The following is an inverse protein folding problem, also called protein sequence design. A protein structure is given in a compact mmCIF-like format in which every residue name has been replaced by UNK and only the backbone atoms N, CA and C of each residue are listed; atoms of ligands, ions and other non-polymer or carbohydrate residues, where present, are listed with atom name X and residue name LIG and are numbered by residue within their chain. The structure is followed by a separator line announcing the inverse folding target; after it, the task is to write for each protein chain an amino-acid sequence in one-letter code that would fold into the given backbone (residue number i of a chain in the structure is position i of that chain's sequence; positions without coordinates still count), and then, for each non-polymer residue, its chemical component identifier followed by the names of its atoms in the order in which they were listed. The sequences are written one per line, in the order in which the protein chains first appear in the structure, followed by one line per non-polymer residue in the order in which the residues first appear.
data_IF_979014792313
#
_entry.id   IF_979014792313
#
_cell.length_a   1.000
_cell.length_b   1.000
_cell.length_c   1.000
_cell.angle_alpha   90.00
_cell.angle_beta   90.00
_cell.angle_gamma   90.00
#
_symmetry.space_group_name_H-M   'P 1'
#
loop_
_entity.id
_entity.type
_entity.pdbx_description
1 polymer ?
#
# COMPACT_ATOMS: atom_id res chain seq x y z
N UNK A 1 -38.86 -17.77 -29.64
CA UNK A 1 -38.24 -18.86 -28.86
C UNK A 1 -37.05 -18.48 -29.30
N UNK A 2 -36.21 -17.49 -27.98
CA UNK A 2 -34.46 -16.96 -28.33
C UNK A 2 -33.77 -17.76 -27.49
N UNK A 3 -32.55 -18.58 -27.75
CA UNK A 3 -31.69 -19.14 -27.20
C UNK A 3 -31.07 -18.22 -26.35
N UNK A 4 -30.44 -18.76 -25.09
CA UNK A 4 -29.69 -17.51 -24.10
C UNK A 4 -28.00 -17.96 -24.83
N UNK A 5 -27.78 -17.23 -25.02
CA UNK A 5 -26.41 -16.81 -25.15
C UNK A 5 -24.96 -16.90 -23.26
N UNK A 6 -24.43 -18.31 -24.17
CA UNK A 6 -23.38 -18.59 -23.01
C UNK A 6 -22.45 -17.71 -22.53
N UNK A 7 -22.45 -17.76 -21.36
CA UNK A 7 -21.68 -17.12 -20.55
C UNK A 7 -19.98 -17.53 -21.44
N UNK A 8 -19.26 -15.97 -21.38
CA UNK A 8 -17.96 -16.63 -21.84
C UNK A 8 -17.25 -16.79 -20.63
N UNK A 9 -16.74 -17.68 -20.36
CA UNK A 9 -15.35 -18.49 -19.47
C UNK A 9 -14.56 -17.56 -19.62
N UNK A 10 -13.95 -16.90 -18.75
CA UNK A 10 -12.65 -15.92 -18.95
C UNK A 10 -11.26 -17.30 -19.25
N UNK A 11 -10.16 -17.06 -20.69
CA UNK A 11 -10.18 -18.03 -21.16
C UNK A 11 -8.45 -17.75 -20.51
N UNK A 12 -7.83 -18.99 -20.02
CA UNK A 12 -6.61 -19.13 -19.19
C UNK A 12 -5.42 -18.26 -19.95
N UNK A 13 -4.79 -17.12 -19.05
CA UNK A 13 -3.92 -16.30 -19.26
C UNK A 13 -2.93 -17.26 -19.99
N UNK A 14 -2.42 -16.37 -21.52
CA UNK A 14 -1.27 -17.11 -21.93
C UNK A 14 0.53 -17.78 -21.12
N UNK A 15 0.77 -18.53 -20.79
CA UNK A 15 1.47 -18.36 -19.75
C UNK A 15 2.94 -18.06 -20.33
N UNK A 16 3.55 -17.30 -21.57
CA UNK A 16 4.36 -16.30 -22.35
C UNK A 16 4.09 -14.85 -22.24
N UNK A 17 3.43 -14.18 -22.05
CA UNK A 17 3.26 -12.68 -22.32
C UNK A 17 4.52 -12.74 -20.77
N UNK A 18 5.42 -11.22 -21.37
CA UNK A 18 6.12 -10.58 -20.13
C UNK A 18 4.95 -10.21 -18.94
N UNK A 19 4.95 -10.05 -18.14
CA UNK A 19 4.44 -9.64 -17.27
C UNK A 19 4.70 -8.17 -16.52
N UNK A 20 3.61 -7.54 -16.78
CA UNK A 20 3.39 -5.66 -16.24
C UNK A 20 3.53 -5.49 -14.64
N UNK A 21 4.45 -4.71 -14.38
CA UNK A 21 4.21 -3.93 -12.53
C UNK A 21 4.40 -2.49 -12.93
N UNK A 22 3.24 -1.95 -11.51
CA UNK A 22 3.32 -0.73 -11.72
C UNK A 22 4.23 -0.47 -9.97
N UNK A 23 5.38 0.30 -10.13
CA UNK A 23 5.82 0.86 -8.63
C UNK A 23 5.32 1.94 -8.33
N UNK A 24 5.20 2.05 -7.45
CA UNK A 24 4.56 3.23 -6.75
C UNK A 24 5.40 3.74 -5.66
N UNK A 25 6.11 4.69 -5.40
CA UNK A 25 6.51 5.55 -3.67
C UNK A 25 4.77 5.72 -2.57
N UNK A 26 5.25 5.70 -1.96
CA UNK A 26 3.76 5.93 -0.98
C UNK A 26 3.66 7.18 -0.25
N UNK A 27 4.95 8.06 0.12
CA UNK A 27 4.95 9.34 0.88
C UNK A 27 4.82 10.14 0.10
N UNK A 28 3.60 11.20 -0.31
CA UNK A 28 3.36 12.06 -1.19
C UNK A 28 3.46 11.78 -2.50
N UNK A 29 3.46 10.47 -2.84
CA UNK A 29 2.96 10.23 -4.25
C UNK A 29 1.83 9.68 -3.87
N UNK A 30 1.33 8.42 -3.09
CA UNK A 30 -0.09 7.71 -2.93
C UNK A 30 -0.92 8.48 -1.78
N UNK A 31 -0.10 8.63 -0.55
CA UNK A 31 -0.60 9.51 0.79
C UNK A 31 -0.21 11.24 0.53
N UNK A 32 -1.11 12.02 1.07
CA UNK A 32 -0.91 13.17 0.67
C UNK A 32 0.21 13.60 1.46
N UNK A 33 0.35 12.91 2.52
CA UNK A 33 1.80 13.41 3.48
C UNK A 33 2.22 12.32 3.93
N UNK A 34 3.49 12.58 4.69
CA UNK A 34 4.40 11.89 4.88
C UNK A 34 3.76 10.37 5.52
N UNK A 35 3.71 9.19 6.06
CA UNK A 35 3.43 8.43 6.77
C UNK A 35 4.24 8.27 8.11
N UNK A 36 5.69 8.57 8.10
CA UNK A 36 6.26 9.29 9.06
C UNK A 36 5.86 10.12 10.07
N UNK A 37 5.62 11.56 9.59
CA UNK A 37 4.33 12.60 10.14
C UNK A 37 3.19 12.18 10.43
N UNK A 38 2.97 11.74 9.81
CA UNK A 38 1.23 10.99 10.29
C UNK A 38 0.95 10.21 11.52
N UNK A 39 2.03 9.11 11.38
CA UNK A 39 1.87 7.91 12.57
C UNK A 39 2.99 8.61 14.02
N UNK A 40 3.17 10.42 13.88
CA UNK A 40 4.08 10.47 14.87
C UNK A 40 3.24 11.02 16.07
N UNK A 41 2.10 11.15 15.68
CA UNK A 41 1.03 11.54 16.96
C UNK A 41 0.49 10.06 17.66
N UNK A 42 0.12 9.43 16.77
CA UNK A 42 -0.77 7.70 18.16
C UNK A 42 0.82 6.96 18.53
N UNK A 43 2.04 7.42 18.30
CA UNK A 43 3.59 6.53 19.11
C UNK A 43 3.53 7.80 19.84
N UNK A 44 3.31 8.91 19.83
CA UNK A 44 3.84 10.05 20.83
C UNK A 44 2.72 9.50 22.11
N UNK A 45 1.47 9.11 21.79
CA UNK A 45 -0.12 8.95 22.63
C UNK A 45 0.99 7.80 23.04
N UNK A 46 0.90 6.68 22.72
CA UNK A 46 1.48 5.03 23.69
C UNK A 46 2.82 5.23 24.21
N UNK A 47 3.55 6.25 24.04
CA UNK A 47 4.94 6.59 25.08
C UNK A 47 6.06 6.20 24.26
N UNK A 48 6.01 5.72 23.07
CA UNK A 48 7.08 5.22 21.98
C UNK A 48 7.53 6.56 21.82
N UNK A 49 6.96 7.30 21.51
CA UNK A 49 7.75 8.83 21.14
C UNK A 49 7.98 9.61 23.06
N UNK A 50 8.76 10.23 23.24
CA UNK A 50 9.03 11.03 24.15
C UNK A 50 9.49 12.01 24.03
N UNK A 51 8.81 13.31 24.55
CA UNK A 51 9.28 14.97 24.24
C UNK A 51 10.21 15.08 24.18
N UNK A 52 11.41 14.43 25.01
CA UNK A 52 12.62 14.94 25.22
C UNK A 52 13.34 14.13 24.10
N UNK A 53 13.02 12.92 23.82
CA UNK A 53 13.78 12.55 22.28
C UNK A 53 13.34 13.48 21.24
N UNK A 54 11.68 13.41 21.13
CA UNK A 54 11.97 14.71 19.52
C UNK A 54 12.43 15.95 20.24
N UNK A 55 12.54 16.49 21.23
CA UNK A 55 13.54 17.44 21.13
C UNK A 55 14.85 17.45 21.04
N UNK A 56 14.96 16.69 21.59
CA UNK A 56 16.75 16.54 21.22
C UNK A 56 17.17 16.37 19.90
N UNK A 57 16.05 15.01 19.10
CA UNK A 57 15.74 15.16 17.51
C UNK A 57 15.33 16.55 16.50
N UNK A 58 14.94 17.33 17.58
CA UNK A 58 14.60 18.69 16.80
C UNK A 58 15.32 19.59 16.46
N UNK A 59 16.39 19.60 18.01
CA UNK A 59 17.23 20.75 18.45
C UNK A 59 18.48 19.58 16.89
N UNK A 60 18.89 18.13 16.97
CA UNK A 60 19.94 18.15 15.48
C UNK A 60 19.47 18.16 14.85
N UNK A 61 18.22 18.04 14.31
CA UNK A 61 18.35 18.24 13.13
C UNK A 61 18.68 19.86 12.76
N UNK A 62 17.90 20.70 13.91
CA UNK A 62 18.16 22.92 13.71
C UNK A 62 19.50 22.45 13.33
N UNK A 63 20.52 22.16 14.33
CA UNK A 63 22.31 21.87 14.05
C UNK A 63 22.59 21.69 13.03
N UNK A 64 21.85 20.47 12.37
CA UNK A 64 22.22 20.01 11.10
C UNK A 64 22.14 20.72 10.00
N UNK A 65 20.69 21.40 9.95
CA UNK A 65 20.10 21.94 8.38
C UNK A 65 21.07 23.62 8.41
N UNK A 66 21.95 23.80 10.11
CA UNK A 66 23.09 25.05 9.56
C UNK A 66 24.41 24.68 9.16
N UNK A 67 24.37 23.06 8.78
CA UNK A 67 25.82 22.67 7.70
C UNK A 67 25.64 22.17 6.86
N UNK A 68 24.64 22.51 5.79
CA UNK A 68 24.69 22.19 4.48
C UNK A 68 24.48 20.70 4.23
N UNK A 69 23.74 19.86 3.01
CA UNK A 69 23.67 18.74 2.43
C UNK A 69 24.84 17.68 2.03
N UNK A 70 25.36 16.54 2.55
CA UNK A 70 26.47 15.93 1.65
C UNK A 70 25.81 14.17 2.06
N UNK A 71 26.38 13.20 1.31
CA UNK A 71 25.85 12.21 1.13
C UNK A 71 26.23 11.07 2.51
N UNK A 72 27.24 11.68 3.06
CA UNK A 72 27.70 11.35 4.20
C UNK A 72 26.63 11.79 5.80
N UNK A 73 26.52 12.92 5.23
CA UNK A 73 25.31 13.73 6.61
C UNK A 73 23.72 13.48 6.37
N UNK A 74 23.26 12.83 5.01
CA UNK A 74 22.14 11.86 5.47
C UNK A 74 22.04 10.55 5.71
N UNK A 75 23.75 9.57 5.61
CA UNK A 75 23.66 8.79 6.15
C UNK A 75 24.04 8.64 7.67
N UNK A 76 24.10 9.89 8.07
CA UNK A 76 24.41 10.02 9.82
C UNK A 76 22.95 10.84 10.48
N UNK A 77 22.71 11.20 9.53
CA UNK A 77 20.83 11.64 9.98
C UNK A 77 19.79 10.55 9.80
N UNK A 78 20.44 9.82 9.02
CA UNK A 78 19.39 7.94 9.15
C UNK A 78 20.17 7.40 10.15
N UNK A 79 20.89 7.25 10.42
CA UNK A 79 21.21 6.16 11.64
C UNK A 79 20.77 7.19 12.87
N UNK A 80 20.59 8.41 13.09
CA UNK A 80 19.92 8.99 14.01
C UNK A 80 18.74 8.65 14.36
N UNK A 81 17.85 9.22 13.28
CA UNK A 81 16.91 8.90 13.32
C UNK A 81 16.10 7.33 13.67
N UNK A 82 16.66 6.28 13.08
CA UNK A 82 16.54 5.27 13.17
C UNK A 82 17.03 4.77 15.11
N UNK A 83 18.46 4.95 15.69
CA UNK A 83 18.43 5.36 16.92
C UNK A 83 17.01 5.69 17.72
N UNK A 84 16.41 6.32 17.31
CA UNK A 84 15.78 7.13 17.95
C UNK A 84 14.22 5.75 18.45
N UNK A 85 14.28 5.26 17.64
CA UNK A 85 13.46 3.83 17.84
C UNK A 85 13.89 2.67 18.56
N UNK A 86 15.20 2.85 18.84
CA UNK A 86 16.05 1.84 19.80
C UNK A 86 15.17 1.38 21.17
N UNK A 87 15.16 0.14 21.64
CA UNK A 87 14.35 -0.52 22.84
C UNK A 87 12.80 -0.49 22.42
N UNK A 88 11.88 -0.01 21.13
CA UNK A 88 10.60 -0.03 20.93
C UNK A 88 10.10 -1.08 21.09
N UNK A 89 8.92 -1.54 21.34
CA UNK A 89 8.73 -2.86 21.80
C UNK A 89 7.73 -3.13 19.93
N UNK A 90 8.24 -4.48 19.56
CA UNK A 90 7.46 -4.56 18.06
C UNK A 90 6.15 -4.77 17.74
N UNK A 91 5.55 -5.81 18.62
CA UNK A 91 4.31 -5.73 18.90
C UNK A 91 3.62 -4.51 19.61
N UNK A 92 3.87 -3.56 19.92
CA UNK A 92 3.12 -2.62 20.28
C UNK A 92 3.35 -1.52 18.89
N UNK A 93 4.39 -1.10 18.68
CA UNK A 93 4.29 -1.02 17.10
C UNK A 93 3.25 -1.16 16.15
N UNK A 94 3.39 -2.59 15.87
CA UNK A 94 2.38 -2.44 15.26
C UNK A 94 0.86 -3.08 15.47
N UNK A 95 0.53 -2.36 16.66
CA UNK A 95 -0.70 -2.52 17.37
C UNK A 95 -1.19 -1.21 17.53
N UNK A 96 0.00 -0.08 17.63
CA UNK A 96 -0.37 1.57 16.90
C UNK A 96 -0.94 1.40 15.74
N UNK A 97 -0.17 0.93 14.75
CA UNK A 97 -0.18 1.10 13.35
C UNK A 97 -1.86 0.63 13.50
N UNK A 98 -1.91 -0.72 13.15
CA UNK A 98 -3.22 -1.66 13.21
C UNK A 98 -4.46 -1.04 13.80
N UNK A 99 -4.42 -0.41 15.18
CA UNK A 99 -5.69 0.55 15.53
C UNK A 99 -5.38 1.94 14.71
N UNK A 100 -4.59 2.36 14.52
CA UNK A 100 -4.69 3.78 13.96
C UNK A 100 -4.20 3.97 12.30
N UNK A 101 -4.38 2.81 11.52
CA UNK A 101 -4.09 2.47 9.89
C UNK A 101 -5.32 3.53 9.35
N UNK A 102 -6.17 2.99 9.88
CA UNK A 102 -8.15 3.67 9.75
C UNK A 102 -8.07 4.93 9.44
N UNK A 103 -7.75 5.53 10.46
CA UNK A 103 -8.41 6.71 10.94
C UNK A 103 -7.20 7.97 10.08
N UNK A 104 -5.90 7.37 10.26
CA UNK A 104 -4.96 8.13 9.58
C UNK A 104 -4.92 8.14 7.67
N UNK A 105 -4.28 6.94 7.30
CA UNK A 105 -4.49 6.55 5.98
C UNK A 105 -5.46 6.41 5.36
N UNK A 106 -6.66 6.21 5.36
CA UNK A 106 -8.13 5.99 4.72
C UNK A 106 -8.75 7.63 4.37
N UNK A 107 -7.98 8.59 5.19
CA UNK A 107 -8.54 9.88 4.38
C UNK A 107 -7.26 10.55 3.70
N UNK A 108 -6.14 10.17 3.52
CA UNK A 108 -5.14 10.81 2.94
C UNK A 108 -4.66 10.47 1.73
N UNK A 109 -5.31 9.35 1.65
CA UNK A 109 -5.13 8.62 -0.17
C UNK A 109 -5.14 9.69 -1.15
N UNK A 110 -4.57 10.05 -2.05
CA UNK A 110 -5.22 10.55 -3.21
C UNK A 110 -5.96 9.96 -3.80
N UNK A 111 -7.10 9.85 -4.45
CA UNK A 111 -7.94 10.01 -5.23
C UNK A 111 -7.86 9.26 -6.54
N UNK A 112 -6.90 10.29 -6.86
CA UNK A 112 -5.92 10.10 -8.52
C UNK A 112 -5.33 8.69 -8.42
N UNK A 113 -4.29 8.80 -7.20
CA UNK A 113 -3.85 7.50 -6.80
C UNK A 113 -4.75 6.00 -6.64
N UNK A 114 -5.85 6.03 -5.78
CA UNK A 114 -6.50 5.20 -6.09
C UNK A 114 -7.48 5.10 -7.95
N UNK A 115 -7.38 6.05 -8.41
CA UNK A 115 -8.02 5.45 -10.07
C UNK A 115 -6.65 4.69 -10.61
N UNK A 116 -5.68 5.58 -10.67
CA UNK A 116 -4.52 5.22 -11.45
C UNK A 116 -3.91 3.82 -10.93
N UNK A 117 -4.26 3.24 -9.48
CA UNK A 117 -4.05 1.91 -9.05
C UNK A 117 -5.00 0.95 -9.53
N UNK A 118 -6.54 1.14 -9.83
CA UNK A 118 -7.53 0.87 -10.37
C UNK A 118 -7.23 0.49 -11.86
N UNK A 119 -7.13 1.54 -12.51
CA UNK A 119 -6.49 1.71 -14.14
C UNK A 119 -5.60 0.41 -14.73
N UNK A 120 -4.74 0.55 -13.22
CA UNK A 120 -3.41 -0.90 -13.78
C UNK A 120 -3.61 -1.96 -13.48
N UNK A 121 -4.40 -1.98 -12.14
CA UNK A 121 -5.27 -3.74 -12.09
C UNK A 121 -6.18 -4.03 -13.26
N UNK A 122 -7.40 -2.79 -14.01
CA UNK A 122 -8.25 -3.70 -14.88
C UNK A 122 -6.98 -3.73 -16.02
N UNK A 123 -5.72 -3.46 -16.17
CA UNK A 123 -4.54 -3.58 -17.46
C UNK A 123 -4.51 -5.16 -16.74
N UNK A 124 -4.51 -5.50 -15.78
CA UNK A 124 -3.92 -6.89 -15.41
C UNK A 124 -2.17 -6.43 -14.94
N UNK A 125 -1.72 -5.45 -14.92
CA UNK A 125 -0.52 -5.11 -13.95
C UNK A 125 -0.85 -5.67 -12.32
N UNK A 126 0.32 -6.22 -11.87
CA UNK A 126 0.59 -5.84 -10.89
C UNK A 126 1.10 -5.00 -10.26
N UNK A 127 0.73 -4.38 -8.92
CA UNK A 127 0.71 -3.26 -7.98
C UNK A 127 1.79 -3.16 -6.84
N UNK A 128 2.68 -2.47 -7.41
CA UNK A 128 4.02 -2.79 -5.82
C UNK A 128 4.73 -1.47 -5.47
N UNK A 129 3.96 -1.44 -3.82
CA UNK A 129 4.66 -0.16 -3.63
C UNK A 129 6.16 -0.27 -2.73
N UNK A 130 6.51 0.97 -2.88
CA UNK A 130 8.00 0.87 -2.59
C UNK A 130 8.27 2.36 -1.47
N UNK A 131 8.99 2.13 -0.54
CA UNK A 131 8.56 3.85 0.38
C UNK A 131 9.80 3.35 1.19
N UNK A 132 10.27 4.50 1.43
CA UNK A 132 11.18 4.76 2.89
C UNK A 132 10.74 4.19 4.23
N UNK A 133 9.48 4.55 4.45
CA UNK A 133 8.75 4.00 5.97
C UNK A 133 9.17 2.71 6.12
N UNK A 134 9.08 2.36 7.40
CA UNK A 134 9.20 1.16 8.19
C UNK A 134 8.11 0.55 7.63
N UNK A 135 8.39 -1.03 7.68
CA UNK A 135 7.65 -1.90 6.34
C UNK A 135 6.83 -2.34 7.60
N UNK A 136 6.34 -2.03 8.92
CA UNK A 136 5.55 -2.17 9.72
C UNK A 136 3.91 -1.28 9.26
N UNK A 137 4.67 -0.27 8.68
CA UNK A 137 3.75 0.51 8.15
C UNK A 137 3.45 0.49 6.46
N UNK A 138 4.38 0.38 5.98
CA UNK A 138 4.14 0.14 4.41
C UNK A 138 3.17 -1.13 4.01
N UNK A 139 3.64 -2.12 4.65
CA UNK A 139 2.95 -3.58 4.74
C UNK A 139 1.46 -3.07 5.01
N UNK A 140 0.73 -3.15 5.93
CA UNK A 140 -0.84 -2.76 5.92
C UNK A 140 -1.38 -1.73 4.75
N UNK A 141 -0.43 -1.11 4.66
CA UNK A 141 -0.93 -0.12 3.46
C UNK A 141 -0.98 -0.37 2.34
N UNK A 142 0.24 -0.75 1.95
CA UNK A 142 -0.13 -1.86 0.80
C UNK A 142 -1.00 -2.99 0.22
N UNK A 143 -1.17 -3.55 1.31
CA UNK A 143 -2.68 -4.63 1.00
C UNK A 143 -4.01 -3.51 1.40
N UNK A 144 -4.03 -2.46 2.06
CA UNK A 144 -5.29 -1.37 2.24
C UNK A 144 -5.54 -1.13 0.18
N UNK A 145 -3.96 -0.50 0.18
CA UNK A 145 -4.42 -0.62 -1.71
C UNK A 145 -4.44 -1.77 -2.51
N UNK A 146 -4.38 -2.69 -2.12
CA UNK A 146 -4.32 -4.09 -2.96
C UNK A 146 -3.62 -4.18 -3.51
N UNK A 147 -2.26 -3.79 -2.96
CA UNK A 147 -0.74 -4.65 -3.44
C UNK A 147 -0.63 -5.36 -3.60
N UNK A 148 -0.14 -5.83 -4.92
CA UNK A 148 0.41 -7.36 -5.06
C UNK A 148 1.64 -7.44 -3.95
N UNK A 149 2.46 -6.53 -4.29
CA UNK A 149 3.99 -6.52 -2.94
C UNK A 149 4.30 -5.18 -2.71
N UNK A 150 4.83 -5.52 -1.31
CA UNK A 150 4.67 -3.87 -0.78
C UNK A 150 6.05 -4.16 -0.31
N UNK A 151 7.16 -3.19 -0.30
CA UNK A 151 8.18 -3.20 0.84
C UNK A 151 8.84 -1.75 1.43
N UNK A 152 9.22 -1.97 2.52
CA UNK A 152 9.32 -0.85 3.33
C UNK A 152 11.13 -0.71 4.18
N UNK A 153 11.52 0.24 5.03
CA UNK A 153 12.75 0.29 5.58
C UNK A 153 12.39 -1.30 6.52
N UNK A 154 13.48 -2.11 6.80
CA UNK A 154 13.37 -2.87 7.54
C UNK A 154 14.41 -2.64 8.91
N UNK A 155 13.75 -2.41 10.16
CA UNK A 155 14.92 -2.32 11.27
C UNK A 155 15.69 -4.24 12.01
N UNK A 156 16.69 -3.70 12.11
CA UNK A 156 17.39 -5.26 12.87
C UNK A 156 16.19 -5.26 14.05
N UNK A 157 15.61 -6.58 14.69
CA UNK A 157 14.84 -7.03 15.86
C UNK A 157 16.03 -7.96 16.78
N UNK A 158 15.82 -7.72 17.54
CA UNK A 158 16.40 -8.23 18.82
C UNK A 158 15.32 -8.45 20.29
N UNK A 159 15.08 -9.96 20.57
CA UNK A 159 14.10 -9.99 21.84
C UNK A 159 12.68 -9.00 21.86
N UNK A 160 12.18 -8.87 20.46
CA UNK A 160 10.89 -8.21 20.57
C UNK A 160 11.12 -7.31 20.28
N UNK A 161 12.63 -6.06 20.12
CA UNK A 161 12.67 -4.70 20.38
C UNK A 161 13.61 -4.63 18.94
N UNK A 162 13.75 -3.31 18.54
CA UNK A 162 14.26 -2.95 17.63
C UNK A 162 15.63 -2.24 18.54
N UNK A 163 16.68 -3.24 17.80
CA UNK A 163 18.24 -2.23 17.97
C UNK A 163 18.68 -0.83 17.59
N UNK A 164 17.95 -0.37 16.87
CA UNK A 164 17.98 1.10 16.27
C UNK A 164 18.87 0.96 14.76
N UNK A 165 19.42 -0.11 14.42
CA UNK A 165 20.48 -0.33 13.00
C UNK A 165 19.22 -0.97 12.10
N UNK A 166 19.37 -0.26 11.21
CA UNK A 166 18.82 -1.03 9.66
C UNK A 166 19.05 -1.84 9.31
N UNK A 167 18.44 -3.00 8.85
CA UNK A 167 18.94 -3.97 8.13
C UNK A 167 18.86 -3.53 6.43
N UNK A 168 17.85 -3.16 6.16
CA UNK A 168 17.43 -2.46 4.91
C UNK A 168 16.68 -1.67 5.10
N UNK A 169 17.08 -0.21 4.39
CA UNK A 169 16.83 0.91 3.96
C UNK A 169 16.51 1.15 2.24
N UNK A 170 15.03 0.89 2.59
CA UNK A 170 13.99 0.85 0.85
C UNK A 170 14.08 2.22 0.55
N UNK A 171 14.89 3.12 -0.27
CA UNK A 171 15.32 4.16 -0.51
C UNK A 171 16.45 4.63 -1.80
N UNK A 172 15.79 5.32 -2.81
CA UNK A 172 16.99 5.13 -3.81
C UNK A 172 17.22 3.98 -4.67
N UNK A 173 18.47 4.01 -4.44
CA UNK A 173 19.11 2.46 -5.55
C UNK A 173 18.39 1.29 -5.18
N UNK A 174 18.32 1.72 -3.29
CA UNK A 174 17.58 0.09 -3.16
C UNK A 174 16.14 -0.35 -3.34
N UNK A 175 15.48 1.07 -3.79
CA UNK A 175 13.97 0.93 -4.73
C UNK A 175 14.15 0.15 -6.00
N UNK A 176 15.20 0.68 -6.26
CA UNK A 176 15.20 0.61 -7.97
C UNK A 176 16.03 -1.55 -7.39
N UNK A 177 16.86 -1.75 -6.79
CA UNK A 177 17.51 -3.34 -6.43
C UNK A 177 16.14 -3.92 -6.59
N UNK A 178 15.04 -3.26 -5.19
CA UNK A 178 13.57 -4.25 -5.04
C UNK A 178 12.64 -4.77 -6.72
N UNK A 179 12.62 -3.42 -7.41
CA UNK A 179 12.15 -3.56 -8.43
C UNK A 179 12.44 -4.71 -9.58
N UNK A 180 13.96 -4.63 -9.42
CA UNK A 180 15.06 -5.77 -10.31
C UNK A 180 14.65 -7.05 -10.11
N UNK A 181 15.11 -7.18 -8.45
CA UNK A 181 14.43 -8.32 -7.57
C UNK A 181 13.28 -8.87 -7.92
N UNK A 182 12.60 -7.94 -8.36
CA UNK A 182 10.48 -8.90 -8.22
C UNK A 182 10.76 -9.04 -9.64
N UNK A 183 11.48 -8.12 -10.62
CA UNK A 183 11.10 -8.75 -12.12
C UNK A 183 11.82 -9.50 -12.31
N UNK A 184 13.08 -9.77 -11.69
CA UNK A 184 13.82 -11.36 -12.24
C UNK A 184 12.74 -12.18 -11.51
N UNK A 185 11.74 -12.39 -10.19
CA UNK A 185 11.23 -13.44 -9.48
C UNK A 185 10.18 -13.65 -10.18
N UNK A 186 9.48 -12.55 -10.87
CA UNK A 186 7.80 -12.44 -11.13
C UNK A 186 7.71 -12.86 -12.43
N UNK A 187 8.95 -12.35 -13.50
CA UNK A 187 9.18 -12.61 -14.57
C UNK A 187 8.33 -10.91 -15.44
N UNK A 188 9.15 -10.02 -14.96
CA UNK A 188 8.25 -8.65 -14.75
C UNK A 188 9.43 -8.12 -15.86
N UNK A 189 8.86 -7.31 -17.14
CA UNK A 189 9.50 -6.82 -18.02
C UNK A 189 9.80 -5.50 -17.92
N UNK A 190 10.66 -4.86 -17.24
CA UNK A 190 10.97 -3.53 -16.75
C UNK A 190 10.71 -2.51 -17.73
N UNK A 191 11.33 -2.34 -18.89
CA UNK A 191 10.79 -1.54 -20.37
C UNK A 191 9.66 -1.82 -20.80
N UNK A 192 8.60 -2.69 -19.91
CA UNK A 192 6.94 -2.39 -19.95
C UNK A 192 6.67 -1.96 -18.79
N UNK A 193 7.28 -1.75 -17.31
CA UNK A 193 6.52 -1.58 -16.29
C UNK A 193 6.89 0.09 -16.04
N UNK A 194 5.85 0.62 -15.19
CA UNK A 194 5.67 1.93 -14.64
C UNK A 194 6.15 1.98 -13.05
N UNK A 195 6.92 3.21 -13.07
CA UNK A 195 6.88 3.63 -11.72
C UNK A 195 6.77 5.25 -11.59
N UNK A 196 5.98 6.02 -10.16
CA UNK A 196 5.32 7.03 -9.74
C UNK A 196 6.15 7.27 -8.82
N UNK A 197 6.80 8.47 -8.55
CA UNK A 197 7.36 8.84 -7.50
C UNK A 197 7.04 10.98 -7.34
N UNK A 198 7.72 11.07 -6.17
CA UNK A 198 7.60 12.70 -6.01
C UNK A 198 9.01 13.23 -5.48
N UNK A 199 9.90 11.95 -5.52
CA UNK A 199 11.22 12.43 -5.25
C UNK A 199 12.09 12.24 -5.74
N UNK A 200 13.30 13.21 -5.80
CA UNK A 200 14.68 13.04 -6.83
C UNK A 200 15.65 12.19 -6.12
N UNK A 201 14.78 11.73 -5.27
CA UNK A 201 15.82 10.51 -4.18
C UNK A 201 15.76 9.37 -5.20
N UNK A 202 14.16 8.91 -5.63
CA UNK A 202 13.73 7.74 -6.26
C UNK A 202 14.20 7.68 -7.99
N UNK A 203 14.94 8.52 -8.58
CA UNK A 203 15.56 8.84 -9.65
C UNK A 203 15.82 7.31 -10.50
N UNK A 204 16.79 6.42 -9.48
CA UNK A 204 17.41 5.06 -9.60
C UNK A 204 16.02 4.38 -10.44
N UNK A 205 15.18 4.32 -9.55
CA UNK A 205 13.86 3.76 -9.66
C UNK A 205 13.11 4.29 -11.01
N UNK A 206 13.20 4.94 -11.52
CA UNK A 206 12.45 5.70 -12.50
C UNK A 206 12.84 5.86 -13.67
N UNK A 207 14.68 5.73 -13.52
CA UNK A 207 15.27 5.67 -14.29
C UNK A 207 15.64 3.46 -15.08
N UNK A 208 14.85 3.03 -14.15
CA UNK A 208 15.06 1.36 -13.83
C UNK A 208 13.98 0.99 -15.14
N UNK A 209 12.41 1.52 -15.02
CA UNK A 209 11.59 1.60 -15.87
C UNK A 209 11.59 1.94 -17.42
N UNK A 210 10.51 1.66 -18.44
CA UNK A 210 10.05 1.89 -19.27
C UNK A 210 9.33 3.08 -19.25
N UNK A 211 7.84 3.18 -18.26
CA UNK A 211 6.98 4.13 -17.90
C UNK A 211 7.19 5.08 -16.66
N UNK A 212 8.39 5.90 -16.52
CA UNK A 212 8.44 7.09 -15.50
C UNK A 212 7.35 7.66 -15.56
N UNK A 213 7.11 8.26 -14.67
CA UNK A 213 5.71 9.19 -14.14
C UNK A 213 6.51 10.20 -12.83
N UNK A 214 6.58 11.19 -12.76
CA UNK A 214 6.73 12.10 -11.78
C UNK A 214 5.66 12.73 -10.90
N UNK A 215 4.80 12.43 -9.82
CA UNK A 215 3.76 12.92 -9.05
C UNK A 215 4.18 13.90 -8.09
N UNK A 216 3.34 15.13 -8.49
CA UNK A 216 3.49 16.20 -7.57
C UNK A 216 4.96 16.36 -7.08
N UNK A 217 6.22 16.23 -8.39
CA UNK A 217 7.53 16.51 -8.30
C UNK A 217 8.35 17.35 -7.24
N UNK A 218 9.36 17.05 -6.49
CA UNK A 218 9.87 18.14 -6.11
C UNK A 218 10.57 18.96 -7.00
N UNK A 219 11.43 19.79 -6.77
CA UNK A 219 11.83 20.74 -7.33
C UNK A 219 13.37 19.96 -8.46
N UNK A 220 13.96 18.82 -7.69
CA UNK A 220 15.07 18.33 -8.44
C UNK A 220 14.22 17.30 -9.34
N UNK A 221 13.26 16.51 -9.41
CA UNK A 221 12.63 15.39 -9.86
C UNK A 221 11.81 16.20 -11.12
N UNK A 222 11.10 17.41 -10.69
CA UNK A 222 11.01 18.24 -12.09
C UNK A 222 11.47 18.92 -12.90
N UNK A 223 12.68 19.05 -12.81
CA UNK A 223 13.95 19.32 -13.93
C UNK A 223 14.01 18.61 -14.30
N UNK A 224 14.37 16.95 -13.50
CA UNK A 224 14.68 16.12 -14.62
C UNK A 224 13.78 15.32 -15.39
N UNK A 225 12.58 14.89 -14.99
CA UNK A 225 11.24 15.01 -15.74
C UNK A 225 10.95 15.97 -17.03
N UNK A 226 11.52 17.26 -16.29
CA UNK A 226 11.22 17.77 -18.07
C UNK A 226 12.39 17.80 -18.71
N UNK A 227 13.53 17.45 -18.60
CA UNK A 227 14.61 17.94 -19.35
C UNK A 227 15.10 15.95 -20.04
N UNK A 228 14.09 14.72 -19.56
CA UNK A 228 14.16 13.65 -20.32
C UNK A 228 12.71 13.93 -20.84
N UNK A 229 11.59 14.60 -21.01
CA UNK A 229 10.48 13.77 -21.15
C UNK A 229 9.88 13.37 -20.48
N UNK A 230 9.71 13.37 -19.52
CA UNK A 230 8.57 12.17 -18.16
C UNK A 230 7.67 12.51 -18.71
N UNK A 231 6.67 11.81 -18.01
CA UNK A 231 5.04 12.20 -17.94
C UNK A 231 5.20 12.78 -16.56
N UNK A 232 4.61 14.11 -16.11
CA UNK A 232 3.82 14.45 -14.87
C UNK A 232 2.74 14.45 -14.14
N UNK A 233 1.94 14.10 -13.12
CA UNK A 233 0.90 14.27 -12.51
C UNK A 233 0.91 14.76 -11.62
N UNK A 234 -0.45 15.95 -11.31
CA UNK A 234 -0.62 16.59 -9.80
C UNK A 234 -1.70 15.91 -9.47
N UNK A 235 -1.61 15.46 -8.13
CA UNK A 235 -2.47 14.97 -7.41
C UNK A 235 -3.34 16.19 -6.27
N UNK A 236 -4.24 16.59 -6.43
CA UNK A 236 -5.07 17.53 -5.52
C UNK A 236 -6.08 17.15 -4.48
N UNK A 237 -6.65 15.68 -5.12
CA UNK A 237 -7.97 15.09 -3.93
C UNK A 237 -7.50 14.55 -2.98
N UNK A 238 -7.55 14.58 -1.50
CA UNK A 238 -7.19 13.47 -0.71
C UNK A 238 -8.68 12.80 -0.23
N UNK A 239 -8.69 11.46 -0.10
CA UNK A 239 -9.73 11.14 0.06
C UNK A 239 -10.53 10.18 0.73
N UNK A 240 -11.35 9.53 1.20
CA UNK A 240 -11.21 8.39 2.03
C UNK A 240 -11.50 7.14 0.76
N UNK A 241 -10.61 5.79 1.40
CA UNK A 241 -10.68 4.69 0.59
C UNK A 241 -11.64 4.09 0.77
N UNK A 242 -12.57 4.05 1.89
CA UNK A 242 -13.60 3.51 1.91
C UNK A 242 -14.57 3.94 0.98
N UNK A 243 -14.80 4.73 0.82
CA UNK A 243 -16.08 5.65 -0.14
C UNK A 243 -15.75 5.33 -1.46
N UNK A 244 -14.87 4.32 -2.00
CA UNK A 244 -14.51 3.73 -3.31
C UNK A 244 -14.34 2.30 -3.65
N UNK A 245 -14.12 1.80 -2.45
CA UNK A 245 -14.05 0.27 -2.74
C UNK A 245 -15.26 -0.28 -2.99
N UNK A 246 -15.53 -1.08 -4.36
CA UNK A 246 -16.68 -1.94 -4.21
C UNK A 246 -17.01 -2.95 -3.36
N UNK A 247 -17.34 -2.40 -2.06
CA UNK A 247 -18.08 -3.92 -1.47
C UNK A 247 -18.81 -4.80 -2.56
N UNK A 248 -18.39 -6.29 -2.19
CA UNK A 248 -19.05 -7.17 -3.32
C UNK A 248 -20.10 -6.95 -2.78
N UNK A 249 -21.67 -6.60 -3.68
CA UNK A 249 -23.11 -6.42 -3.18
C UNK A 249 -23.42 -7.72 -2.43
N UNK A 250 -23.41 -7.46 -1.65
CA UNK A 250 -24.01 -8.50 -0.40
C UNK A 250 -25.81 -9.31 -0.72
N UNK A 251 -25.70 -8.46 -1.86
CA UNK A 251 -27.21 -9.12 -2.38
C UNK A 251 -26.79 -10.15 -3.22
N UNK A 252 -25.94 -10.66 -4.13
CA UNK A 252 -25.59 -11.71 -4.61
C UNK A 252 -25.36 -13.17 -3.58
N UNK A 253 -25.49 -13.36 -2.24
CA UNK A 253 -25.51 -14.49 -1.69
C UNK A 253 -26.85 -14.86 -0.73
N UNK A 254 -28.10 -13.60 -1.36
CA UNK A 254 -28.83 -14.54 -0.27
C UNK A 254 -29.98 -14.77 -1.47
N UNK A 255 -29.99 -14.87 -2.75
CA UNK A 255 -30.33 -16.10 -3.68
C UNK A 255 -30.22 -17.99 -3.49
N UNK A 256 -29.71 -18.11 -2.96
CA UNK A 256 -29.27 -19.69 -2.63
C UNK A 256 -29.95 -20.19 -1.32
N UNK A 257 -30.73 -19.39 -0.86
CA UNK A 257 -31.19 -19.46 0.71
C UNK A 257 -32.43 -19.98 1.01
N UNK A 258 -33.61 -20.32 0.04
CA UNK A 258 -35.01 -20.07 -0.05
C UNK A 258 -35.60 -21.48 -0.09
N UNK A 259 -34.72 -22.25 -0.90
CA UNK A 259 -34.59 -23.61 -1.62
C UNK A 259 -35.50 -24.71 -0.41
N UNK A 260 -34.75 -24.99 0.75
CA UNK A 260 -34.41 -25.96 1.93
C UNK A 260 -35.82 -25.76 2.56
N UNK A 261 -36.40 -24.19 3.22
CA UNK A 261 -37.29 -24.64 4.34
C UNK A 261 -38.47 -24.39 4.30
N UNK A 262 -39.01 -24.18 2.49
CA UNK A 262 -40.32 -23.84 1.83
C UNK A 262 -40.95 -25.82 1.77
N UNK A 263 -40.22 -26.39 1.77
CA UNK A 263 -40.61 -27.91 1.26
C UNK A 263 -41.34 -28.42 2.59
N UNK A 264 -40.76 -28.11 3.89
CA UNK A 264 -40.97 -29.02 4.84
C UNK A 264 -42.46 -28.31 5.77
N UNK A 265 -42.44 -27.43 5.93
CA UNK A 265 -44.02 -26.75 5.75
C UNK A 265 -45.15 -27.00 5.34
N UNK A 266 -44.78 -27.41 3.98
CA UNK A 266 -46.35 -27.80 3.48
C UNK A 266 -46.14 -29.80 3.71
N UNK A 267 -45.25 -30.07 3.78
CA UNK A 267 -45.35 -31.39 4.01
C UNK A 267 -45.72 -31.66 4.92
N UNK A 268 -45.79 -31.03 5.80
CA UNK A 268 -46.25 -30.95 7.40
C UNK A 268 -48.01 -31.26 7.97
N UNK A 269 -48.18 -29.98 7.18
CA UNK A 269 -49.42 -29.49 7.08
C UNK A 269 -50.15 -30.65 6.33
N UNK A 270 -49.59 -31.55 5.39
CA UNK A 270 -50.66 -32.09 4.13
C UNK A 270 -50.89 -33.41 4.86
N UNK A 271 -50.02 -34.10 5.70
CA UNK A 271 -49.65 -35.12 6.92
C UNK A 271 -50.67 -34.94 7.98
N UNK A 272 -50.61 -33.67 8.57
CA UNK A 272 -51.51 -33.89 9.71
C UNK A 272 -52.92 -34.17 9.28
N UNK A 273 -53.23 -33.23 8.39
CA UNK A 273 -54.94 -32.94 8.03
C UNK A 273 -55.38 -34.24 7.25
N UNK A 274 -54.70 -35.08 6.82
CA UNK A 274 -54.60 -36.77 6.25
C UNK A 274 -55.05 -37.67 7.46
N UNK A 275 -54.12 -37.40 8.31
CA UNK A 275 -54.08 -38.34 9.33
C UNK A 275 -55.63 -37.97 10.54
N UNK A 276 -55.67 -36.71 10.54
CA UNK A 276 -56.81 -36.15 11.26
C UNK A 276 -58.91 -36.84 10.87
N UNK A 277 -58.94 -36.63 9.32
CA UNK A 277 -59.61 -37.23 8.57
C UNK A 277 -60.52 -38.47 8.82
N UNK A 278 -59.02 -39.69 8.99
CA UNK A 278 -58.97 -41.25 9.25
C UNK A 278 -59.51 -41.63 10.59
N UNK A 279 -59.31 -40.78 11.63
CA UNK A 279 -60.21 -40.83 12.93
C UNK A 279 -61.12 -40.46 13.35
N UNK A 280 -61.91 -39.73 12.35
CA UNK A 280 -63.39 -39.70 12.91
C UNK A 280 -64.14 -40.16 11.31
#
# INVERSE_FOLDING_TARGET
MTEPAKRSDAEPRSADAPRVAAFFDLDKTVIAKSSTLAFSRPFFQEGLINRRAVLKSAYAQFMFMLAGADADQMDRMRAHISSLCTGWDVDQVNAVVEETLHDIVDPLVYEEATQLIAEHKEQGHDIVVLSASGEEVVAPIGKLLGATHAAGTRMVMADGRYTGDIEFYCSAENKAEVARELARKHGYDLAQCHAYSDSITDMPLLESVGHPTAVNPDRGLRREAAQRGWASLGFDHPVSLRARIPTPSGTAVTAAAVSVGAVAAAGAAWFGVRHWRRRN
#
